data_IF_677829335515
#
_entry.id   IF_677829335515
#
_cell.length_a   1.000
_cell.length_b   1.000
_cell.length_c   1.000
_cell.angle_alpha   90.00
_cell.angle_beta   90.00
_cell.angle_gamma   90.00
#
_symmetry.space_group_name_H-M   'P 1'
#
loop_
_entity.id
_entity.type
_entity.pdbx_description
1 polymer ?
#
# COMPACT_ATOMS: atom_id res chain seq x y z
N UNK A 1 -12.25 16.93 0.38
CA UNK A 1 -13.85 16.86 -0.36
C UNK A 1 -13.08 15.37 -0.94
N UNK A 2 -14.46 14.38 0.67
CA UNK A 2 -14.48 12.48 0.35
C UNK A 2 -15.19 12.29 -0.91
N UNK A 3 -14.36 12.27 -2.29
CA UNK A 3 -15.21 11.68 -3.56
C UNK A 3 -14.00 10.24 -2.68
N UNK A 4 -15.41 8.93 -2.81
CA UNK A 4 -14.85 7.79 -2.31
C UNK A 4 -15.75 6.73 -2.77
N UNK A 5 -15.81 6.00 -3.91
CA UNK A 5 -16.83 4.95 -3.17
C UNK A 5 -16.55 3.51 -2.61
N UNK A 6 -18.03 3.03 -2.40
CA UNK A 6 -17.71 1.97 -1.16
C UNK A 6 -16.71 0.87 -1.82
N UNK A 7 -15.75 0.29 -1.08
CA UNK A 7 -15.03 -0.71 -1.30
C UNK A 7 -15.07 -2.23 -0.57
N UNK A 8 -15.36 -3.19 -1.28
CA UNK A 8 -15.40 -4.80 -0.58
C UNK A 8 -14.20 -4.89 -0.13
N UNK A 9 -13.68 -5.25 0.81
CA UNK A 9 -12.08 -5.29 0.92
C UNK A 9 -12.27 -6.56 2.32
N UNK A 10 -11.03 -7.69 2.45
CA UNK A 10 -11.07 -8.18 2.83
C UNK A 10 -12.41 -8.68 4.50
N UNK A 11 -12.15 -9.36 5.23
CA UNK A 11 -12.94 -10.44 5.77
C UNK A 11 -12.47 -10.70 7.71
N UNK A 12 -13.36 -10.47 8.48
CA UNK A 12 -13.02 -10.21 9.53
C UNK A 12 -13.24 -11.69 10.39
N UNK A 13 -12.33 -12.04 10.99
CA UNK A 13 -12.35 -13.55 11.99
C UNK A 13 -12.19 -12.86 13.63
N UNK A 14 -12.86 -13.50 14.25
CA UNK A 14 -12.65 -13.59 16.05
C UNK A 14 -12.12 -14.86 16.08
N UNK A 15 -11.20 -15.38 16.92
CA UNK A 15 -11.04 -16.48 17.57
C UNK A 15 -10.93 -17.82 16.17
N UNK A 16 -10.37 -17.39 15.04
CA UNK A 16 -10.51 -17.80 13.73
C UNK A 16 -11.99 -18.42 13.18
N UNK A 17 -13.16 -17.76 13.73
CA UNK A 17 -14.01 -17.72 13.04
C UNK A 17 -14.51 -16.68 12.34
N UNK A 18 -14.68 -16.94 10.77
CA UNK A 18 -15.07 -15.99 10.12
C UNK A 18 -16.82 -15.10 10.75
N UNK A 19 -16.64 -13.98 10.44
CA UNK A 19 -17.73 -13.16 11.13
C UNK A 19 -18.43 -12.07 9.96
N UNK A 20 -19.75 -11.97 10.01
CA UNK A 20 -20.63 -11.55 8.79
C UNK A 20 -19.89 -9.72 8.87
N UNK A 21 -20.27 -9.09 7.49
CA UNK A 21 -19.87 -7.60 7.76
C UNK A 21 -21.61 -6.91 8.39
N UNK A 22 -21.15 -6.36 9.03
CA UNK A 22 -22.48 -5.34 9.85
C UNK A 22 -23.38 -4.77 8.85
N UNK A 23 -24.32 -5.00 8.42
CA UNK A 23 -25.29 -4.12 7.57
C UNK A 23 -26.07 -3.18 8.15
N UNK A 24 -26.70 -3.16 9.81
CA UNK A 24 -27.23 -2.20 10.28
C UNK A 24 -26.31 -1.86 11.49
N UNK A 25 -26.44 -0.86 12.50
CA UNK A 25 -25.94 -0.69 13.82
C UNK A 25 -26.28 -1.88 14.97
N UNK A 26 -27.11 -3.14 14.55
CA UNK A 26 -27.51 -3.81 15.43
C UNK A 26 -26.94 -4.88 15.84
N UNK A 27 -26.59 -5.49 14.11
CA UNK A 27 -26.22 -6.41 13.84
C UNK A 27 -24.02 -6.82 14.08
N UNK A 28 -23.75 -5.74 14.45
CA UNK A 28 -22.91 -5.69 15.04
C UNK A 28 -22.04 -7.06 15.55
N UNK A 29 -20.89 -7.93 15.09
CA UNK A 29 -20.63 -9.15 15.77
C UNK A 29 -19.82 -8.72 17.09
N UNK A 30 -20.30 -9.05 18.17
CA UNK A 30 -19.71 -9.39 19.52
C UNK A 30 -18.39 -10.07 19.96
N UNK A 31 -16.73 -8.79 19.79
CA UNK A 31 -15.72 -9.88 20.67
C UNK A 31 -16.24 -10.21 21.83
N UNK A 32 -15.64 -12.18 21.50
CA UNK A 32 -16.27 -13.35 23.09
C UNK A 32 -14.68 -13.58 22.83
N UNK A 33 -13.71 -13.96 22.60
CA UNK A 33 -12.74 -14.44 22.93
C UNK A 33 -11.31 -14.21 21.71
N UNK A 34 -10.26 -14.26 22.18
CA UNK A 34 -9.32 -15.05 21.25
C UNK A 34 -8.31 -13.61 20.39
N UNK A 35 -7.88 -13.94 19.34
CA UNK A 35 -7.85 -13.02 17.95
C UNK A 35 -8.73 -12.43 16.73
N UNK A 36 -8.43 -11.05 16.79
CA UNK A 36 -9.00 -10.03 15.98
C UNK A 36 -7.99 -10.45 14.68
N UNK A 37 -8.74 -10.55 13.50
CA UNK A 37 -7.89 -10.42 12.27
C UNK A 37 -8.48 -10.18 11.06
N UNK A 38 -8.24 -9.22 10.49
CA UNK A 38 -8.87 -8.72 9.22
C UNK A 38 -7.90 -9.99 7.77
N UNK A 39 -8.30 -10.92 7.07
CA UNK A 39 -7.96 -11.80 6.02
C UNK A 39 -8.28 -11.31 4.96
N UNK A 40 -7.79 -12.25 3.54
CA UNK A 40 -8.29 -11.63 2.12
C UNK A 40 -9.49 -11.85 2.21
N UNK A 41 -10.23 -11.48 0.98
CA UNK A 41 -11.48 -11.29 0.88
C UNK A 41 -12.53 -12.38 0.69
N UNK A 42 -13.75 -12.57 1.41
CA UNK A 42 -14.20 -14.15 1.50
C UNK A 42 -14.90 -13.83 0.03
N UNK A 43 -15.42 -14.96 -0.94
CA UNK A 43 -16.14 -14.90 -2.15
C UNK A 43 -17.34 -14.38 -2.01
N UNK A 44 -18.45 -14.50 -0.76
CA UNK A 44 -19.39 -14.01 -0.18
C UNK A 44 -19.55 -12.77 0.33
N UNK A 45 -20.39 -12.15 -0.36
CA UNK A 45 -20.67 -10.39 -0.19
C UNK A 45 -21.02 -9.80 1.26
N UNK A 46 -21.73 -10.87 1.45
CA UNK A 46 -22.02 -10.88 3.42
C UNK A 46 -20.75 -11.07 4.37
N UNK A 47 -19.74 -11.33 4.16
CA UNK A 47 -18.76 -11.71 4.54
C UNK A 47 -17.20 -10.37 4.29
N UNK A 48 -17.54 -9.53 3.25
CA UNK A 48 -16.65 -8.45 2.48
C UNK A 48 -16.99 -7.30 3.40
N UNK A 49 -15.87 -6.69 4.27
CA UNK A 49 -15.90 -5.66 4.88
C UNK A 49 -16.54 -4.18 4.00
N UNK A 50 -17.31 -3.22 4.50
CA UNK A 50 -17.29 -2.22 3.96
C UNK A 50 -16.27 -1.02 4.11
N UNK A 51 -15.73 -0.25 2.87
CA UNK A 51 -15.00 1.03 3.61
C UNK A 51 -14.96 1.86 2.44
N UNK A 52 -14.58 3.08 2.95
CA UNK A 52 -14.77 4.24 2.45
C UNK A 52 -12.93 4.68 1.92
N UNK A 53 -13.20 4.86 0.85
CA UNK A 53 -11.59 5.54 0.60
C UNK A 53 -11.51 7.26 1.09
N UNK A 54 -10.58 7.23 1.29
CA UNK A 54 -10.01 8.93 1.71
C UNK A 54 -8.94 9.04 1.37
N UNK A 55 -8.73 10.21 0.89
CA UNK A 55 -7.03 10.90 0.39
C UNK A 55 -7.45 12.08 1.43
N UNK A 56 -6.02 11.77 2.56
CA UNK A 56 -5.76 12.73 3.05
C UNK A 56 -4.32 12.74 3.18
N UNK A 57 -3.58 14.16 3.30
CA UNK A 57 -1.90 14.52 3.08
C UNK A 57 -1.24 13.50 2.34
N UNK A 58 -1.71 13.51 1.46
CA UNK A 58 -1.24 12.33 -0.12
C UNK A 58 -1.51 11.27 0.93
N UNK A 59 -1.77 10.72 1.14
CA UNK A 59 -2.12 9.15 2.27
C UNK A 59 -3.08 8.66 1.61
N UNK A 60 -3.61 7.11 1.42
CA UNK A 60 -4.71 6.54 1.00
C UNK A 60 -5.51 6.15 1.80
N UNK A 61 -6.92 6.05 2.47
CA UNK A 61 -7.35 5.21 3.73
C UNK A 61 -8.08 4.88 3.13
N UNK A 62 -8.63 3.48 3.66
CA UNK A 62 -9.95 2.79 3.41
C UNK A 62 -10.37 2.75 5.16
N UNK A 63 -11.43 3.65 5.79
CA UNK A 63 -12.09 3.50 6.64
C UNK A 63 -13.26 2.79 6.81
N UNK A 64 -13.38 1.82 7.62
CA UNK A 64 -14.59 0.93 7.69
C UNK A 64 -15.99 1.82 8.09
N UNK A 65 -16.93 1.85 7.40
CA UNK A 65 -17.96 2.67 7.03
C UNK A 65 -19.02 2.61 8.77
N UNK A 66 -18.64 1.65 9.06
CA UNK A 66 -19.15 1.52 10.85
C UNK A 66 -18.21 0.54 11.70
N UNK A 67 -18.24 0.55 12.64
CA UNK A 67 -17.78 -0.01 13.28
C UNK A 67 -17.94 -1.85 13.20
N UNK A 68 -16.99 -2.09 13.04
CA UNK A 68 -17.18 -3.94 12.41
C UNK A 68 -17.07 -5.07 13.37
N UNK A 69 -16.97 -4.34 15.04
CA UNK A 69 -16.81 -5.41 15.58
C UNK A 69 -17.24 -4.75 17.21
N UNK A 70 -17.82 -5.18 18.34
CA UNK A 70 -18.54 -4.18 19.15
C UNK A 70 -17.91 -5.67 20.55
N UNK A 71 -18.54 -4.40 21.38
CA UNK A 71 -18.04 -4.83 23.00
C UNK A 71 -16.56 -5.77 23.04
N UNK A 72 -15.34 -5.10 22.34
CA UNK A 72 -13.73 -5.23 22.58
C UNK A 72 -14.00 -3.90 23.35
N UNK A 73 -11.97 -4.67 24.20
CA UNK A 73 -11.63 -3.45 24.94
C UNK A 73 -10.27 -2.97 24.11
N UNK A 74 -10.22 -1.40 24.38
CA UNK A 74 -8.85 -1.17 24.17
C UNK A 74 -7.59 -1.80 24.38
N UNK A 75 -7.41 -2.16 25.50
CA UNK A 75 -6.44 -3.28 26.19
C UNK A 75 -6.13 -4.62 24.99
N UNK A 76 -7.12 -5.12 25.31
CA UNK A 76 -7.38 -6.48 23.91
C UNK A 76 -6.74 -5.98 22.54
N UNK A 77 -7.43 -4.64 22.11
CA UNK A 77 -7.26 -4.36 20.65
C UNK A 77 -5.32 -4.34 20.55
N UNK A 78 -4.63 -3.74 21.87
CA UNK A 78 -3.45 -2.63 22.01
C UNK A 78 -2.71 -4.32 21.96
N UNK A 79 -2.93 -4.91 22.98
CA UNK A 79 -2.25 -6.18 22.85
C UNK A 79 -1.86 -7.06 21.90
N UNK A 80 -3.31 -6.86 20.78
CA UNK A 80 -3.01 -7.82 19.65
C UNK A 80 -1.92 -6.58 18.18
N UNK A 81 -1.38 -5.76 18.61
CA UNK A 81 -1.22 -4.28 17.94
C UNK A 81 -2.07 -3.38 17.27
N UNK A 82 -3.39 -4.13 16.98
CA UNK A 82 -4.71 -3.36 16.32
C UNK A 82 -4.67 -1.54 16.44
N UNK A 83 -3.98 -0.85 17.43
CA UNK A 83 -4.19 0.55 17.69
C UNK A 83 -3.58 1.39 17.40
N UNK A 84 -1.87 1.41 16.84
CA UNK A 84 -1.64 2.06 16.66
C UNK A 84 -0.88 1.78 15.25
N UNK A 85 -1.11 0.44 14.73
CA UNK A 85 -0.42 -0.48 13.33
C UNK A 85 0.21 -1.80 13.31
N UNK A 86 -0.64 -2.60 12.43
CA UNK A 86 -0.18 -3.83 12.56
C UNK A 86 -0.14 -4.01 11.10
N UNK A 87 1.09 -4.35 10.49
CA UNK A 87 1.49 -4.59 9.05
C UNK A 87 0.25 -5.67 8.76
N UNK A 88 -0.46 -5.68 7.35
CA UNK A 88 -1.27 -7.01 6.78
C UNK A 88 -1.29 -6.95 5.88
N UNK A 89 -1.51 -7.84 4.72
CA UNK A 89 -1.37 -8.22 3.15
C UNK A 89 -3.08 -8.80 3.12
N UNK A 90 -3.90 -8.18 2.55
CA UNK A 90 -5.21 -8.63 2.36
C UNK A 90 -5.31 -8.15 0.50
N UNK A 91 -5.94 -9.61 -0.41
CA UNK A 91 -5.34 -9.86 -1.51
C UNK A 91 -4.36 -9.30 -2.65
N UNK A 92 -3.29 -9.53 -1.67
CA UNK A 92 -1.62 -9.18 -2.00
C UNK A 92 -1.58 -7.69 -2.05
N UNK A 93 -2.41 -6.67 -1.59
CA UNK A 93 -2.51 -5.52 -1.09
C UNK A 93 -1.57 -5.18 0.58
N UNK A 94 -0.49 -4.69 0.31
CA UNK A 94 -0.08 -4.09 1.71
C UNK A 94 -0.47 -3.04 2.31
N UNK A 95 -1.21 -3.09 3.78
CA UNK A 95 -1.41 -1.98 3.96
C UNK A 95 -1.25 -2.11 6.05
N UNK A 96 -1.25 -1.08 6.59
CA UNK A 96 -1.21 -1.07 7.83
C UNK A 96 -2.70 -0.81 8.46
N UNK A 97 -2.57 -1.46 9.03
CA UNK A 97 -4.22 -2.12 9.70
C UNK A 97 -4.35 -1.36 11.55
N UNK A 98 -5.04 -0.27 11.75
CA UNK A 98 -4.78 0.58 12.98
C UNK A 98 -6.40 1.09 13.03
N UNK A 99 -6.34 1.92 14.09
CA UNK A 99 -7.29 3.16 14.63
C UNK A 99 -7.58 4.50 13.95
N UNK A 100 -8.15 4.73 13.64
CA UNK A 100 -7.65 6.56 13.49
C UNK A 100 -7.23 7.28 14.49
N UNK A 101 -6.63 8.68 14.46
CA UNK A 101 -6.53 9.00 15.32
C UNK A 101 -7.54 9.90 15.85
N UNK A 102 -7.97 10.68 17.01
CA UNK A 102 -9.40 11.08 17.71
C UNK A 102 -8.84 12.18 18.35
N UNK A 103 -7.79 12.40 18.84
CA UNK A 103 -7.21 13.58 19.42
C UNK A 103 -7.79 13.33 21.13
N UNK A 104 -6.26 14.11 21.86
CA UNK A 104 -6.49 14.16 23.29
C UNK A 104 -8.00 14.68 24.22
N UNK A 105 -9.21 14.96 23.70
CA UNK A 105 -10.37 15.97 24.32
C UNK A 105 -9.74 17.92 24.14
N UNK A 106 -8.72 18.09 24.48
CA UNK A 106 -8.52 19.31 24.88
C UNK A 106 -7.21 20.28 24.38
N UNK A 107 -6.16 19.61 23.72
CA UNK A 107 -5.33 19.73 22.44
C UNK A 107 -5.37 19.92 20.92
N UNK A 108 -6.35 18.91 20.99
CA UNK A 108 -6.26 18.75 19.39
C UNK A 108 -7.78 18.35 19.13
N UNK A 109 -9.11 19.66 19.38
CA UNK A 109 -10.01 19.62 18.56
C UNK A 109 -9.97 20.03 17.14
N UNK A 110 -10.31 19.18 16.14
CA UNK A 110 -10.20 19.49 14.60
C UNK A 110 -8.84 19.19 14.28
N UNK A 111 -7.81 18.37 14.89
CA UNK A 111 -6.71 18.34 14.28
C UNK A 111 -6.65 17.29 14.64
N UNK A 112 -7.03 15.95 14.00
CA UNK A 112 -6.86 14.30 14.37
C UNK A 112 -7.37 13.97 12.90
N UNK A 113 -7.38 12.40 12.72
CA UNK A 113 -7.94 12.13 11.55
C UNK A 113 -9.41 11.72 11.24
N UNK A 114 -10.08 11.10 12.53
CA UNK A 114 -11.58 11.47 12.99
C UNK A 114 -12.46 12.80 12.69
N UNK A 115 -11.74 13.64 12.94
CA UNK A 115 -12.15 15.32 12.91
C UNK A 115 -11.68 15.35 11.39
N UNK A 116 -11.22 14.87 10.12
CA UNK A 116 -11.06 15.40 8.68
C UNK A 116 -11.52 14.34 8.14
N UNK A 117 -11.94 13.06 8.66
CA UNK A 117 -12.25 12.09 7.76
C UNK A 117 -13.84 11.75 7.89
N UNK A 118 -14.62 11.59 9.45
CA UNK A 118 -15.73 11.15 10.01
C UNK A 118 -16.77 12.58 9.73
N UNK A 119 -17.58 12.54 8.72
CA UNK A 119 -18.28 13.62 8.15
C UNK A 119 -20.08 13.37 9.37
N UNK A 120 -20.69 14.88 9.47
CA UNK A 120 -21.90 14.69 9.86
C UNK A 120 -22.85 14.01 9.28
N UNK A 121 -22.43 13.19 8.04
CA UNK A 121 -23.26 11.87 7.09
C UNK A 121 -23.51 10.92 8.01
N UNK A 122 -24.25 10.18 8.46
CA UNK A 122 -24.52 9.59 9.40
C UNK A 122 -24.89 8.04 8.72
N UNK A 123 -25.68 8.62 7.18
CA UNK A 123 -25.92 7.35 6.30
C UNK A 123 -24.59 6.94 5.76
N UNK A 124 -23.57 7.41 5.36
CA UNK A 124 -22.33 7.29 5.17
C UNK A 124 -21.37 6.56 6.35
N UNK A 125 -21.22 7.11 7.24
CA UNK A 125 -20.34 7.12 8.75
C UNK A 125 -20.96 6.37 9.76
N UNK A 126 -22.32 6.14 10.12
CA UNK A 126 -22.94 5.36 11.31
C UNK A 126 -22.42 5.69 12.29
N UNK A 127 -22.04 6.80 12.98
CA UNK A 127 -21.46 7.36 14.53
C UNK A 127 -22.46 6.90 14.97
N UNK A 128 -23.66 7.17 15.05
CA UNK A 128 -24.83 6.97 15.81
C UNK A 128 -25.25 6.03 16.37
N UNK A 129 -25.16 6.23 17.70
CA UNK A 129 -25.48 5.23 18.74
C UNK A 129 -24.64 4.55 18.70
N UNK A 130 -23.17 4.52 18.75
CA UNK A 130 -21.98 3.77 17.97
C UNK A 130 -20.78 4.55 18.37
N UNK A 131 -20.01 4.12 19.81
CA UNK A 131 -18.63 4.97 20.16
C UNK A 131 -18.23 3.91 19.60
N UNK A 132 -16.72 4.59 18.70
CA UNK A 132 -15.56 4.43 18.59
C UNK A 132 -14.31 4.69 19.17
N UNK A 133 -13.80 3.41 19.75
CA UNK A 133 -12.10 3.10 20.22
C UNK A 133 -11.57 4.13 18.89
N UNK A 134 -10.26 5.12 19.75
CA UNK A 134 -9.27 5.70 18.50
C UNK A 134 -8.41 5.73 19.41
N UNK A 135 -7.34 6.22 18.71
CA UNK A 135 -5.75 5.83 19.12
C UNK A 135 -5.36 6.19 20.32
N UNK A 136 -6.19 7.54 20.86
CA UNK A 136 -5.72 8.75 21.70
C UNK A 136 -5.54 8.16 22.82
N UNK A 137 -5.10 8.51 24.32
CA UNK A 137 -4.95 8.88 25.54
C UNK A 137 -5.59 9.84 25.86
N UNK A 138 -7.10 9.69 26.73
CA UNK A 138 -7.65 10.83 27.46
C UNK A 138 -6.37 11.56 27.89
N UNK A 139 -5.90 13.16 27.44
CA UNK A 139 -5.11 13.87 28.30
C UNK A 139 -3.87 13.01 28.72
N UNK A 140 -3.44 12.26 28.35
CA UNK A 140 -2.04 11.51 29.02
C UNK A 140 -2.30 10.68 30.02
N UNK A 141 -3.24 10.31 30.38
CA UNK A 141 -4.11 9.69 31.31
C UNK A 141 -4.23 8.30 31.09
N UNK A 142 -4.57 7.65 32.24
CA UNK A 142 -5.54 5.98 32.10
C UNK A 142 -6.31 5.53 31.10
N UNK A 143 -7.35 6.75 30.91
CA UNK A 143 -8.09 7.04 29.88
C UNK A 143 -7.92 6.65 28.35
N UNK A 144 -8.91 6.35 27.77
CA UNK A 144 -8.77 6.13 26.20
C UNK A 144 -10.02 6.78 25.74
N UNK A 145 -10.00 7.43 24.87
CA UNK A 145 -10.88 8.56 23.86
C UNK A 145 -11.56 7.83 22.95
N UNK A 146 -12.97 7.98 23.10
CA UNK A 146 -13.98 7.37 22.25
C UNK A 146 -14.63 8.56 21.39
N UNK A 147 -15.21 7.95 20.29
CA UNK A 147 -15.95 9.17 19.27
C UNK A 147 -17.42 8.69 18.54
N UNK A 148 -17.96 9.56 17.89
CA UNK A 148 -19.38 9.09 17.87
C UNK A 148 -20.28 8.87 18.94
N UNK A 149 -21.24 8.52 18.27
CA UNK A 149 -22.80 8.28 19.56
C UNK A 149 -23.61 9.60 19.59
N UNK A 150 -24.01 10.80 19.70
CA UNK A 150 -24.89 11.72 19.47
C UNK A 150 -24.24 12.47 18.55
N UNK A 151 -23.19 12.66 17.72
CA UNK A 151 -22.53 13.60 16.98
C UNK A 151 -21.71 12.87 16.13
N UNK A 152 -21.02 13.04 14.87
CA UNK A 152 -19.81 12.85 14.12
C UNK A 152 -18.30 13.09 15.56
N UNK A 153 -18.74 14.45 16.02
CA UNK A 153 -17.99 15.36 16.48
C UNK A 153 -17.80 14.99 18.31
N UNK A 154 -19.37 14.24 18.86
CA UNK A 154 -19.33 13.70 19.57
C UNK A 154 -17.78 12.90 19.89
N UNK A 155 -17.38 13.45 21.74
CA UNK A 155 -16.18 12.52 22.18
C UNK A 155 -16.27 12.50 23.30
N UNK A 156 -15.75 11.01 23.80
CA UNK A 156 -15.96 10.81 25.40
C UNK A 156 -14.52 10.43 25.40
N UNK A 157 -14.63 9.72 27.12
CA UNK A 157 -13.44 8.72 27.28
C UNK A 157 -14.31 7.77 28.30
N UNK A 158 -13.15 6.65 28.20
CA UNK A 158 -13.75 5.40 28.82
C UNK A 158 -12.52 4.81 29.68
N UNK A 159 -12.44 4.00 30.29
CA UNK A 159 -11.21 2.67 30.98
C UNK A 159 -10.82 2.19 30.00
N UNK A 160 -9.90 1.66 29.99
CA UNK A 160 -9.43 1.28 28.70
C UNK A 160 -9.90 -0.65 28.61
N UNK A 161 -10.08 -1.20 29.85
CA UNK A 161 -10.84 -2.40 29.86
C UNK A 161 -12.17 -2.17 29.63
N UNK A 162 -13.08 -0.99 29.43
CA UNK A 162 -14.34 -0.97 29.33
C UNK A 162 -14.88 -1.27 27.48
N UNK A 163 -15.96 -1.81 27.32
CA UNK A 163 -16.03 -2.33 25.94
C UNK A 163 -17.41 -1.25 25.30
N UNK A 164 -16.19 -1.19 23.66
CA UNK A 164 -16.79 -0.21 22.74
C UNK A 164 -16.29 -1.15 21.51
N UNK A 165 -17.15 -0.26 20.31
CA UNK A 165 -17.02 -0.24 19.41
C UNK A 165 -15.23 -0.07 18.43
N UNK A 166 -14.88 -1.13 17.89
CA UNK A 166 -13.77 -1.15 17.22
C UNK A 166 -14.23 -0.76 15.30
N UNK A 167 -13.75 0.52 14.83
CA UNK A 167 -13.73 0.81 13.64
C UNK A 167 -12.44 0.92 12.99
N UNK A 168 -11.52 0.08 12.43
CA UNK A 168 -10.46 0.24 11.58
C UNK A 168 -10.23 0.77 10.41
N UNK A 169 -9.14 1.04 10.41
CA UNK A 169 -8.85 2.25 9.19
C UNK A 169 -7.79 0.90 8.55
N UNK A 170 -7.56 1.04 7.03
CA UNK A 170 -6.40 0.39 6.20
C UNK A 170 -5.54 1.79 5.83
N UNK A 171 -4.67 2.54 6.29
CA UNK A 171 -3.27 3.00 5.69
C UNK A 171 -2.80 2.12 4.63
N UNK A 172 -2.95 2.58 3.16
CA UNK A 172 -2.63 1.89 2.19
C UNK A 172 -1.16 2.24 2.31
N UNK A 173 -0.16 1.06 1.70
CA UNK A 173 1.27 1.58 1.73
C UNK A 173 1.71 1.46 0.68
N UNK A 174 2.25 3.00 -0.08
CA UNK A 174 2.71 2.86 -1.49
C UNK A 174 3.36 1.26 -1.75
N UNK A 175 3.37 1.00 -2.54
CA UNK A 175 3.88 -0.09 -3.26
C UNK A 175 4.03 0.08 -5.25
N UNK A 176 5.55 -0.57 -4.99
CA UNK A 176 5.59 -0.81 -5.92
C UNK A 176 5.63 -1.87 -6.74
N UNK A 177 5.41 -2.27 -7.67
CA UNK A 177 5.90 -3.61 -8.40
C UNK A 177 6.37 -4.30 -10.24
N UNK A 178 7.24 -5.04 -9.98
CA UNK A 178 8.14 -4.77 -11.01
C UNK A 178 7.37 -6.47 -12.08
N UNK A 179 7.59 -6.37 -13.39
CA UNK A 179 7.58 -7.65 -14.02
C UNK A 179 8.15 -7.27 -15.14
N UNK A 180 8.50 -8.73 -15.90
CA UNK A 180 9.36 -8.52 -16.62
C UNK A 180 8.77 -8.69 -18.32
N UNK A 181 8.37 -8.08 -19.45
CA UNK A 181 8.35 -8.27 -20.60
C UNK A 181 8.81 -8.70 -21.72
N UNK A 182 8.97 -9.90 -22.52
CA UNK A 182 9.85 -10.02 -23.75
C UNK A 182 8.89 -9.47 -24.96
N UNK A 183 9.50 -9.73 -26.04
CA UNK A 183 9.23 -8.72 -27.54
C UNK A 183 7.73 -9.94 -27.68
N UNK A 184 7.52 -10.86 -27.53
CA UNK A 184 6.41 -11.64 -27.58
C UNK A 184 5.53 -11.57 -26.68
N UNK A 185 5.62 -10.64 -25.84
CA UNK A 185 4.63 -10.05 -24.91
C UNK A 185 4.32 -11.14 -24.04
N UNK A 186 5.27 -12.07 -23.89
CA UNK A 186 4.92 -12.67 -22.35
C UNK A 186 5.68 -12.22 -21.00
N UNK A 187 4.92 -12.39 -19.55
CA UNK A 187 5.55 -12.14 -18.80
C UNK A 187 6.37 -12.89 -17.71
N UNK A 188 7.05 -12.09 -17.11
CA UNK A 188 8.08 -12.81 -16.27
C UNK A 188 8.43 -12.34 -14.77
N UNK A 189 8.94 -13.35 -13.67
CA UNK A 189 9.09 -12.53 -12.76
C UNK A 189 10.29 -13.12 -12.49
N UNK A 190 11.23 -12.53 -11.79
CA UNK A 190 12.98 -12.98 -11.63
C UNK A 190 13.60 -13.57 -9.67
N UNK A 191 13.12 -14.52 -9.32
CA UNK A 191 13.19 -14.37 -7.94
C UNK A 191 14.29 -15.17 -7.71
N UNK A 192 15.18 -13.99 -6.88
CA UNK A 192 16.78 -15.02 -6.88
C UNK A 192 17.50 -15.92 -7.97
N UNK A 193 17.54 -14.80 -9.08
CA UNK A 193 17.68 -15.27 -10.39
C UNK A 193 17.31 -16.37 -11.04
N UNK A 194 16.23 -16.79 -10.30
CA UNK A 194 15.07 -18.06 -11.59
C UNK A 194 14.39 -17.14 -12.45
N UNK A 195 14.40 -17.05 -13.70
CA UNK A 195 13.28 -17.02 -14.31
C UNK A 195 11.77 -18.27 -14.21
N UNK A 196 10.62 -16.82 -13.82
CA UNK A 196 9.60 -17.72 -13.83
C UNK A 196 8.58 -17.37 -14.77
N UNK A 197 7.95 -17.98 -16.18
CA UNK A 197 7.61 -17.71 -17.04
C UNK A 197 6.35 -17.80 -16.56
N UNK A 198 4.78 -16.50 -16.65
CA UNK A 198 3.84 -16.03 -16.18
C UNK A 198 2.83 -16.85 -17.61
N UNK A 199 3.44 -16.54 -18.39
CA UNK A 199 3.07 -16.65 -20.34
C UNK A 199 2.17 -15.21 -20.65
N UNK A 200 1.85 -15.59 -21.79
CA UNK A 200 1.33 -14.14 -22.60
C UNK A 200 -0.13 -13.83 -21.71
N UNK A 201 -0.13 -12.94 -20.59
CA UNK A 201 -1.21 -12.15 -19.91
C UNK A 201 -0.78 -10.63 -20.04
N UNK A 202 -1.76 -9.77 -20.12
CA UNK A 202 -2.03 -8.39 -19.95
C UNK A 202 -1.57 -7.66 -18.15
N UNK A 203 -0.73 -7.03 -18.71
CA UNK A 203 -0.01 -6.34 -17.00
C UNK A 203 -0.97 -5.83 -16.43
N UNK A 204 -2.05 -5.95 -16.21
CA UNK A 204 -3.05 -5.12 -15.39
C UNK A 204 -2.26 -5.01 -13.91
N UNK A 205 -3.12 -4.26 -13.27
CA UNK A 205 -2.83 -3.87 -11.63
C UNK A 205 -3.11 -5.21 -10.90
N UNK A 206 -4.44 -6.34 -11.03
CA UNK A 206 -4.65 -7.10 -10.66
C UNK A 206 -3.03 -8.03 -10.64
N UNK A 207 -2.33 -8.19 -12.07
CA UNK A 207 -1.39 -9.01 -12.37
C UNK A 207 0.27 -8.60 -11.46
N UNK A 208 -0.22 -7.60 -11.42
CA UNK A 208 1.11 -6.83 -10.60
C UNK A 208 1.26 -6.91 -9.47
N UNK A 209 -0.39 -7.22 -8.53
CA UNK A 209 -0.44 -6.77 -7.41
C UNK A 209 -0.07 -8.74 -6.60
N UNK A 210 -0.54 -9.77 -7.42
CA UNK A 210 -0.66 -11.26 -7.34
C UNK A 210 0.63 -11.87 -7.89
N UNK A 211 1.56 -11.12 -9.11
CA UNK A 211 2.63 -11.68 -9.32
C UNK A 211 3.73 -11.06 -9.68
N UNK A 212 3.94 -9.40 -9.40
CA UNK A 212 4.72 -8.83 -9.37
C UNK A 212 5.76 -8.69 -8.10
N UNK A 213 6.97 -8.66 -8.76
CA UNK A 213 8.15 -8.31 -7.51
C UNK A 213 7.94 -6.76 -7.01
N UNK A 214 8.77 -6.93 -5.50
CA UNK A 214 8.56 -5.90 -4.91
C UNK A 214 9.84 -5.28 -5.01
N UNK A 215 11.13 -5.97 -5.52
CA UNK A 215 11.89 -5.00 -6.22
C UNK A 215 12.26 -5.33 -7.26
N UNK A 216 13.47 -4.40 -8.07
CA UNK A 216 13.42 -4.13 -9.46
C UNK A 216 14.57 -5.25 -9.80
N UNK A 217 14.44 -6.33 -10.79
CA UNK A 217 15.00 -7.20 -11.37
C UNK A 217 16.40 -7.10 -11.71
N UNK A 218 17.16 -7.73 -11.58
CA UNK A 218 18.69 -7.48 -12.09
C UNK A 218 18.60 -8.35 -13.38
N UNK A 219 18.71 -7.71 -14.48
CA UNK A 219 18.93 -8.53 -15.60
C UNK A 219 20.25 -9.15 -16.03
N UNK A 220 20.71 -10.08 -15.44
CA UNK A 220 22.24 -10.45 -15.96
C UNK A 220 22.15 -11.20 -17.67
N UNK A 221 22.93 -11.52 -17.85
CA UNK A 221 23.35 -11.78 -19.23
C UNK A 221 22.69 -13.09 -19.48
N UNK A 222 23.09 -14.54 -18.48
CA UNK A 222 21.95 -15.52 -18.22
C UNK A 222 20.26 -15.07 -18.44
N UNK A 223 19.86 -14.90 -17.88
CA UNK A 223 18.25 -14.28 -18.22
C UNK A 223 18.13 -13.79 -19.01
N UNK A 224 18.41 -12.84 -19.78
CA UNK A 224 18.70 -11.92 -21.30
C UNK A 224 18.85 -13.33 -22.08
N UNK A 225 19.37 -14.29 -22.11
CA UNK A 225 19.60 -15.24 -23.09
C UNK A 225 18.72 -16.06 -23.14
N UNK A 226 17.63 -16.09 -22.00
CA UNK A 226 16.54 -16.84 -21.74
C UNK A 226 15.62 -16.87 -21.96
N UNK A 227 15.36 -15.67 -21.75
CA UNK A 227 14.26 -14.68 -21.94
C UNK A 227 14.19 -13.90 -23.14
N UNK A 228 15.18 -13.77 -23.97
CA UNK A 228 15.73 -12.94 -24.62
C UNK A 228 15.01 -11.25 -24.53
N UNK A 229 14.85 -10.68 -25.49
CA UNK A 229 15.25 -8.92 -25.45
C UNK A 229 13.47 -9.40 -25.10
N UNK A 230 14.10 -7.66 -23.81
CA UNK A 230 12.97 -7.64 -22.71
C UNK A 230 12.70 -5.94 -22.27
N UNK A 231 11.81 -5.87 -21.93
CA UNK A 231 11.83 -4.60 -20.69
C UNK A 231 10.79 -4.60 -19.29
N UNK A 232 11.54 -3.62 -18.46
CA UNK A 232 10.93 -4.05 -17.04
C UNK A 232 9.78 -3.45 -17.06
N UNK A 233 8.43 -3.85 -16.41
CA UNK A 233 7.33 -3.22 -16.46
C UNK A 233 7.44 -2.73 -14.48
N UNK A 234 7.26 -1.42 -14.41
CA UNK A 234 6.64 -1.11 -12.98
C UNK A 234 5.04 -0.74 -12.98
N UNK A 235 4.66 -1.26 -11.84
CA UNK A 235 3.19 -0.49 -11.62
C UNK A 235 3.54 -0.21 -9.67
N UNK A 236 2.49 1.12 -10.01
CA UNK A 236 2.96 1.73 -8.06
C UNK A 236 1.18 2.00 -8.04
N UNK A 237 1.06 1.80 -7.43
CA UNK A 237 -0.45 2.14 -6.31
C UNK A 237 -1.13 3.52 -6.13
N UNK A 238 -0.37 4.31 -6.31
CA UNK A 238 -0.80 5.71 -5.18
C UNK A 238 -0.96 7.03 -6.86
N UNK A 239 -1.62 5.79 -7.57
CA UNK A 239 -2.57 7.00 -8.65
C UNK A 239 -1.88 7.79 -9.73
N UNK A 240 -0.38 8.25 -9.19
CA UNK A 240 0.22 9.27 -9.54
C UNK A 240 1.21 7.85 -10.76
N UNK A 241 0.57 8.25 -11.98
CA UNK A 241 1.07 7.62 -12.99
C UNK A 241 1.71 6.56 -13.56
N UNK A 242 1.03 5.00 -14.08
CA UNK A 242 2.07 4.21 -14.85
C UNK A 242 3.06 4.80 -15.55
N UNK A 243 4.02 4.80 -14.53
CA UNK A 243 5.45 5.12 -15.52
C UNK A 243 5.94 3.80 -15.88
N UNK A 244 5.41 3.32 -17.45
CA UNK A 244 5.96 2.63 -17.66
C UNK A 244 7.82 3.07 -18.23
N UNK A 245 8.05 2.29 -17.63
CA UNK A 245 9.97 2.09 -17.42
C UNK A 245 10.32 1.68 -19.31
N UNK A 246 10.10 2.42 -20.26
CA UNK A 246 10.12 1.44 -21.21
C UNK A 246 11.86 1.05 -21.70
N UNK A 247 12.45 0.18 -20.66
CA UNK A 247 13.95 0.20 -21.59
C UNK A 247 13.87 -1.06 -22.87
N UNK A 248 13.64 -0.31 -23.41
CA UNK A 248 13.90 -0.82 -25.41
C UNK A 248 15.46 -0.91 -25.44
N UNK A 249 15.63 -2.28 -25.37
CA UNK A 249 16.96 -2.79 -25.58
C UNK A 249 16.77 -3.11 -26.96
N UNK A 250 16.73 -2.57 -28.10
CA UNK A 250 16.93 -2.53 -29.47
C UNK A 250 18.17 -3.31 -30.24
N UNK A 251 18.39 -4.31 -30.32
CA UNK A 251 19.40 -4.74 -30.72
C UNK A 251 19.18 -4.60 -32.33
N UNK A 252 19.56 -3.52 -32.91
CA UNK A 252 20.21 -3.02 -34.21
C UNK A 252 20.43 -1.71 -34.52
N UNK A 253 21.04 -1.83 -34.95
CA UNK A 253 22.34 -0.46 -35.47
C UNK A 253 21.58 0.96 -35.35
N UNK A 254 22.26 1.42 -34.23
CA UNK A 254 23.09 2.76 -34.16
C UNK A 254 22.02 4.08 -33.75
N UNK A 255 21.52 4.22 -32.27
CA UNK A 255 21.12 5.37 -31.72
C UNK A 255 20.72 5.38 -30.45
N UNK A 256 21.32 5.46 -29.45
CA UNK A 256 20.69 5.87 -27.73
C UNK A 256 20.26 7.33 -28.02
N UNK A 257 19.22 7.26 -28.67
CA UNK A 257 18.40 8.59 -28.59
C UNK A 257 17.73 9.10 -27.24
N UNK A 258 17.88 9.68 -26.19
CA UNK A 258 17.78 9.94 -25.36
C UNK A 258 15.75 10.77 -25.42
N UNK A 259 15.04 9.74 -25.00
CA UNK A 259 13.92 10.32 -24.95
C UNK A 259 13.36 11.68 -24.52
N UNK A 260 13.30 13.31 -24.65
CA UNK A 260 12.66 14.46 -24.06
C UNK A 260 12.20 13.65 -23.00
N UNK A 261 13.10 14.89 -21.93
CA UNK A 261 13.00 14.95 -20.61
C UNK A 261 13.26 14.08 -19.65
N UNK A 262 14.51 13.17 -20.08
CA UNK A 262 15.64 12.81 -19.38
C UNK A 262 16.89 13.04 -19.53
N UNK A 263 17.60 13.24 -18.10
CA UNK A 263 19.23 13.27 -18.43
C UNK A 263 19.93 12.28 -17.86
N UNK A 264 21.39 12.49 -18.96
CA UNK A 264 22.58 11.01 -18.25
C UNK A 264 23.34 11.96 -17.59
N UNK A 265 23.49 11.41 -16.52
CA UNK A 265 24.51 11.87 -15.52
C UNK A 265 25.73 10.63 -15.46
N UNK A 266 26.93 10.88 -15.18
CA UNK A 266 28.61 10.15 -15.25
C UNK A 266 29.17 10.75 -14.47
N UNK A 267 29.52 10.08 -13.38
CA UNK A 267 30.72 10.90 -12.64
C UNK A 267 31.65 9.54 -12.11
N UNK A 268 32.89 10.27 -11.43
CA UNK A 268 33.79 9.80 -11.23
C UNK A 268 34.70 9.81 -9.85
N UNK A 269 34.60 9.04 -9.00
CA UNK A 269 35.17 9.60 -7.64
C UNK A 269 36.94 9.74 -8.07
N UNK A 270 37.55 9.85 -8.80
CA UNK A 270 38.78 10.25 -9.43
C UNK A 270 39.07 11.63 -9.34
N UNK A 271 39.29 12.33 -8.53
CA UNK A 271 39.68 13.99 -8.63
C UNK A 271 40.34 14.43 -9.18
N UNK A 272 41.40 13.40 -9.98
CA UNK A 272 42.58 13.59 -11.07
C UNK A 272 41.84 13.66 -12.80
N UNK A 273 41.32 13.60 -12.76
CA UNK A 273 40.38 13.27 -14.56
C UNK A 273 39.46 14.53 -14.61
N UNK A 274 40.17 15.14 -15.29
CA UNK A 274 39.36 16.68 -15.33
C UNK A 274 38.55 17.10 -16.76
N UNK A 275 38.69 15.61 -17.55
CA UNK A 275 37.77 15.42 -18.67
C UNK A 275 37.43 14.54 -18.85
N UNK A 276 36.00 13.54 -19.21
CA UNK A 276 36.02 12.26 -19.55
C UNK A 276 34.98 12.56 -20.72
N UNK A 277 35.20 11.33 -21.78
CA UNK A 277 34.48 10.99 -23.19
C UNK A 277 34.10 10.03 -23.38
N UNK A 278 33.26 9.35 -23.70
CA UNK A 278 32.19 8.35 -23.89
C UNK A 278 32.19 8.15 -25.18
N UNK A 279 33.50 7.60 -25.79
CA UNK A 279 33.75 6.79 -26.52
C UNK A 279 33.39 5.84 -27.69
N UNK A 280 31.95 5.50 -28.44
CA UNK A 280 32.04 4.15 -28.94
C UNK A 280 32.38 4.08 -30.08
N UNK A 281 33.19 3.18 -30.72
CA UNK A 281 33.60 2.55 -32.22
C UNK A 281 32.76 1.51 -32.33
N UNK A 282 32.34 1.96 -33.59
CA UNK A 282 31.86 0.60 -34.65
C UNK A 282 32.12 -0.09 -34.94
N UNK A 283 32.54 -1.52 -34.30
CA UNK A 283 32.83 -2.80 -35.08
C UNK A 283 34.01 -3.47 -34.42
N UNK A 284 34.02 -4.95 -34.01
CA UNK A 284 33.45 -5.61 -34.10
C UNK A 284 33.53 -6.02 -32.28
N UNK A 285 32.17 -5.91 -31.62
CA UNK A 285 32.27 -6.89 -30.16
C UNK A 285 33.33 -7.18 -29.24
N UNK A 286 33.72 -6.16 -28.36
CA UNK A 286 34.03 -6.12 -26.92
C UNK A 286 33.22 -6.26 -26.38
N UNK A 287 32.59 -7.09 -25.04
CA UNK A 287 31.68 -6.22 -23.64
C UNK A 287 32.59 -5.30 -23.38
N UNK A 288 31.31 -4.74 -22.85
CA UNK A 288 32.05 -3.26 -21.34
C UNK A 288 32.66 -4.21 -20.63
N UNK A 289 33.70 -4.74 -20.47
CA UNK A 289 34.81 -5.96 -19.41
C UNK A 289 35.35 -4.80 -18.68
N UNK A 290 35.19 -3.50 -19.06
CA UNK A 290 35.56 -2.89 -18.65
C UNK A 290 35.06 -1.21 -18.73
N UNK A 291 34.63 -0.96 -17.88
CA UNK A 291 34.45 0.72 -17.67
C UNK A 291 34.84 0.72 -16.43
N UNK A 292 36.00 1.16 -16.37
CA UNK A 292 37.08 1.87 -15.27
C UNK A 292 35.98 1.64 -13.91
N UNK A 293 37.04 1.25 -12.71
CA UNK A 293 36.00 0.83 -11.91
C UNK A 293 35.56 2.70 -11.10
N UNK A 294 36.35 3.28 -11.68
CA UNK A 294 36.30 5.14 -11.15
C UNK A 294 34.52 5.54 -11.65
N UNK A 295 34.09 5.02 -12.44
CA UNK A 295 32.65 5.40 -13.22
C UNK A 295 31.73 4.80 -12.61
N UNK A 296 30.80 5.81 -12.26
CA UNK A 296 29.22 5.76 -12.40
C UNK A 296 28.04 6.04 -13.24
N UNK A 297 27.04 5.29 -13.36
CA UNK A 297 25.87 5.70 -14.37
C UNK A 297 24.36 6.10 -13.51
N UNK A 298 24.09 7.22 -13.59
CA UNK A 298 22.93 7.60 -13.20
C UNK A 298 21.92 8.07 -14.11
N UNK A 299 20.76 7.19 -14.27
CA UNK A 299 19.58 7.90 -14.90
C UNK A 299 18.89 8.91 -14.00
N UNK A 300 18.24 9.78 -13.79
CA UNK A 300 17.14 10.41 -13.38
C UNK A 300 16.79 11.73 -14.37
N UNK A 301 16.00 12.35 -13.71
CA UNK A 301 14.53 13.25 -14.13
C UNK A 301 14.87 14.24 -13.32
N UNK A 302 14.57 15.32 -13.76
CA UNK A 302 14.44 16.49 -12.89
C UNK A 302 12.97 17.04 -12.87
#
# INVERSE_FOLDING_TARGET
MANGDLIKLGTLYVNGIKQPNPMNGGDIPKYTSGNIEIKDTDVDDAYKIKWIEVILDDKKFLVADRNILASVSWDILNGQGLITGKDITIDGKQCKLRLLTGGSFDRDKNNNEWDKIITDDNNKWHWVDSLSWVQNLYRETVYRVVRGGSSARSSGYTGSNDSQGWRPVFEVLPQTKYLVQNKNNNLFKIINDVVIDLGIISPIENVFIKQGMNIMPLLTEAIITQIGNCKVLKWTDSGIVNHTLNIQVEYKDKLFKCIEGYKLKMWTDDVSISTAKLNYSTEPYRPIDKLDEKFKVLMYKE
#
